data_IF_298211887926
#
_entry.id   IF_298211887926
#
_cell.length_a   1.000
_cell.length_b   1.000
_cell.length_c   1.000
_cell.angle_alpha   90.00
_cell.angle_beta   90.00
_cell.angle_gamma   90.00
#
_symmetry.space_group_name_H-M   'P 1'
#
loop_
_entity.id
_entity.type
_entity.pdbx_description
1 polymer ?
#
# COMPACT_ATOMS: atom_id res chain seq x y z
N UNK A 1 -20.34 -17.88 -9.29
CA UNK A 1 -19.21 -17.55 -8.74
C UNK A 1 -19.77 -16.81 -7.19
N UNK A 2 -19.21 -17.52 -6.03
CA UNK A 2 -19.72 -16.70 -4.77
C UNK A 2 -19.13 -15.06 -4.73
N UNK A 3 -20.57 -14.22 -4.70
CA UNK A 3 -20.36 -12.99 -4.30
C UNK A 3 -19.67 -12.66 -2.73
N UNK A 4 -18.55 -13.24 -2.06
CA UNK A 4 -18.17 -13.15 -1.29
C UNK A 4 -16.51 -14.09 -1.21
N UNK A 5 -16.02 -13.65 -2.28
CA UNK A 5 -14.80 -13.96 -2.69
C UNK A 5 -13.94 -12.64 -1.89
N UNK A 6 -12.84 -13.77 -0.93
CA UNK A 6 -12.11 -12.33 -0.24
C UNK A 6 -11.45 -11.35 -1.17
N UNK A 7 -11.18 -10.08 -1.29
CA UNK A 7 -10.63 -9.01 -1.94
C UNK A 7 -9.12 -9.63 -2.24
N UNK A 8 -8.26 -9.17 -3.36
CA UNK A 8 -7.24 -9.43 -3.52
C UNK A 8 -5.82 -8.77 -2.68
N UNK A 9 -6.09 -7.69 -1.84
CA UNK A 9 -5.72 -7.14 -0.71
C UNK A 9 -5.88 -7.72 0.49
N UNK A 10 -6.29 -8.83 0.82
CA UNK A 10 -6.45 -9.60 2.04
C UNK A 10 -4.92 -9.85 2.37
N UNK A 11 -4.28 -9.37 3.91
CA UNK A 11 -3.17 -9.57 4.18
C UNK A 11 -2.26 -11.07 4.02
N UNK A 12 -3.81 -12.20 4.53
CA UNK A 12 -3.64 -13.55 4.84
C UNK A 12 -3.40 -13.97 3.65
N UNK A 13 -3.80 -13.40 2.25
CA UNK A 13 -3.46 -14.05 1.16
C UNK A 13 -2.56 -13.45 0.18
N UNK A 14 -1.49 -12.74 0.58
CA UNK A 14 -1.15 -12.09 -0.02
C UNK A 14 0.42 -13.18 -0.11
N UNK A 15 0.85 -13.30 0.64
CA UNK A 15 2.03 -14.19 0.21
C UNK A 15 1.88 -15.59 -0.71
N UNK A 16 0.79 -16.27 -1.18
CA UNK A 16 -0.02 -16.90 -1.69
C UNK A 16 0.19 -15.82 -3.23
N UNK A 17 -0.53 -14.59 -2.91
CA UNK A 17 -0.55 -13.92 -4.30
C UNK A 17 0.63 -13.35 -4.96
N UNK A 18 1.34 -13.11 -3.86
CA UNK A 18 2.84 -12.60 -4.43
C UNK A 18 3.24 -13.96 -5.23
N UNK A 19 3.03 -14.96 -4.87
CA UNK A 19 3.81 -16.55 -5.44
C UNK A 19 2.89 -16.57 -6.81
N UNK A 20 2.06 -16.99 -6.81
CA UNK A 20 1.25 -16.94 -8.09
C UNK A 20 1.74 -15.85 -9.36
N UNK A 21 1.81 -14.67 -8.40
CA UNK A 21 2.43 -13.56 -9.34
C UNK A 21 3.38 -13.76 -9.97
N UNK A 22 4.51 -14.10 -9.12
CA UNK A 22 6.21 -14.88 -9.82
C UNK A 22 5.84 -16.03 -10.62
N UNK A 23 5.34 -16.72 -10.29
CA UNK A 23 5.22 -17.63 -11.69
C UNK A 23 4.06 -17.51 -12.54
N UNK A 24 3.46 -16.63 -12.83
CA UNK A 24 2.45 -16.07 -14.34
C UNK A 24 3.92 -14.94 -14.45
N UNK A 25 4.21 -14.56 -13.76
CA UNK A 25 5.38 -13.52 -14.72
C UNK A 25 6.49 -14.60 -15.14
N UNK A 26 7.42 -15.42 -14.42
CA UNK A 26 8.15 -16.50 -14.93
C UNK A 26 7.53 -17.34 -16.30
N UNK A 27 6.32 -17.32 -16.25
CA UNK A 27 5.43 -18.21 -17.64
C UNK A 27 5.27 -16.77 -19.12
N UNK A 28 5.40 -15.37 -18.58
CA UNK A 28 4.51 -14.52 -19.50
C UNK A 28 5.81 -14.74 -20.86
N UNK A 29 6.47 -15.25 -20.57
CA UNK A 29 7.62 -15.15 -22.20
C UNK A 29 7.90 -13.33 -22.42
N UNK A 30 8.23 -12.64 -21.39
CA UNK A 30 8.07 -11.43 -21.42
C UNK A 30 7.41 -10.39 -22.17
N UNK A 31 5.95 -11.07 -21.98
CA UNK A 31 4.78 -10.35 -22.20
C UNK A 31 4.51 -9.31 -21.42
N UNK A 32 4.85 -9.36 -20.39
CA UNK A 32 4.64 -8.10 -19.31
C UNK A 32 5.51 -6.91 -19.50
N UNK A 33 6.97 -7.42 -19.46
CA UNK A 33 7.99 -6.02 -19.99
C UNK A 33 8.02 -5.57 -21.36
N UNK A 34 7.65 -6.50 -22.18
CA UNK A 34 6.54 -6.26 -23.51
C UNK A 34 5.79 -4.89 -23.46
N UNK A 35 4.79 -4.97 -22.68
CA UNK A 35 3.78 -3.57 -22.31
C UNK A 35 4.09 -2.60 -21.67
N UNK A 36 5.33 -2.99 -20.68
CA UNK A 36 5.31 -1.75 -20.04
C UNK A 36 6.58 -1.03 -21.09
N UNK A 37 7.05 -1.59 -22.03
CA UNK A 37 7.97 -1.01 -23.13
C UNK A 37 6.88 0.06 -24.18
N UNK A 38 5.77 -0.30 -24.51
CA UNK A 38 4.82 -0.12 -25.59
C UNK A 38 4.06 0.87 -24.85
N UNK A 39 3.74 1.30 -23.40
CA UNK A 39 3.00 1.93 -22.62
C UNK A 39 4.60 3.39 -22.19
N UNK A 40 5.68 3.01 -22.61
CA UNK A 40 6.34 3.62 -22.82
C UNK A 40 6.66 4.84 -24.02
N UNK A 41 6.24 4.49 -24.82
CA UNK A 41 6.23 4.73 -26.36
C UNK A 41 4.35 5.54 -26.48
N UNK A 42 3.52 5.99 -25.80
CA UNK A 42 2.51 6.44 -26.02
C UNK A 42 3.12 7.80 -25.67
N UNK A 43 2.65 8.54 -27.30
CA UNK A 43 2.27 10.04 -27.22
C UNK A 43 1.86 10.96 -26.72
N UNK A 44 2.28 11.56 -25.83
CA UNK A 44 1.99 12.90 -24.86
C UNK A 44 2.04 14.12 -25.01
N UNK A 45 2.52 14.31 -26.35
CA UNK A 45 3.32 15.84 -26.86
C UNK A 45 2.09 16.91 -26.63
N UNK A 46 1.07 16.95 -26.97
CA UNK A 46 0.21 17.58 -26.77
C UNK A 46 -1.09 17.24 -25.49
N UNK A 47 -0.62 16.49 -24.60
CA UNK A 47 -1.17 16.45 -23.33
C UNK A 47 -0.86 17.03 -22.18
N UNK A 48 -1.98 17.24 -21.25
CA UNK A 48 -1.61 17.96 -19.73
C UNK A 48 -0.25 16.81 -18.95
N UNK A 49 0.50 17.70 -18.32
CA UNK A 49 1.66 17.17 -17.56
C UNK A 49 1.52 16.07 -17.14
N UNK A 50 0.27 16.12 -16.26
CA UNK A 50 -0.23 14.22 -15.30
C UNK A 50 -0.40 13.51 -16.20
N UNK A 51 -0.82 13.49 -17.36
CA UNK A 51 -1.21 12.13 -18.14
C UNK A 51 0.92 11.64 -18.30
N UNK A 52 1.70 12.16 -18.81
CA UNK A 52 2.77 12.13 -19.36
C UNK A 52 4.11 11.54 -17.70
N UNK A 53 3.36 12.14 -16.60
CA UNK A 53 3.75 11.47 -15.46
C UNK A 53 3.00 10.15 -14.67
N UNK A 54 2.47 10.26 -15.25
CA UNK A 54 0.91 9.02 -14.67
C UNK A 54 1.87 7.93 -15.48
N UNK A 55 2.36 7.93 -16.74
CA UNK A 55 2.66 6.68 -17.78
C UNK A 55 3.72 6.30 -17.25
N UNK A 56 4.68 7.67 -17.34
CA UNK A 56 6.48 7.59 -16.61
C UNK A 56 6.54 6.41 -15.29
N UNK A 57 5.59 7.21 -14.10
CA UNK A 57 5.09 6.97 -12.95
C UNK A 57 4.80 5.26 -12.41
N UNK A 58 4.13 4.99 -13.52
CA UNK A 58 3.17 3.83 -13.86
C UNK A 58 4.15 2.57 -14.22
N UNK A 59 5.00 3.21 -15.63
CA UNK A 59 6.19 1.94 -16.18
C UNK A 59 7.33 2.30 -15.24
N UNK A 60 7.75 3.24 -14.48
CA UNK A 60 8.92 2.85 -13.52
C UNK A 60 8.55 2.09 -12.17
N UNK A 61 7.56 1.86 -11.72
CA UNK A 61 6.71 1.76 -10.92
C UNK A 61 6.95 0.21 -11.16
N UNK A 62 6.15 -0.50 -12.09
CA UNK A 62 6.00 -1.87 -13.02
C UNK A 62 7.44 -2.27 -13.03
N UNK A 63 8.66 -1.46 -13.14
CA UNK A 63 9.87 -2.16 -13.03
C UNK A 63 10.36 -2.14 -12.21
N UNK A 64 10.09 -1.56 -10.86
CA UNK A 64 10.63 -1.74 -9.67
C UNK A 64 9.63 -3.17 -8.98
N UNK A 65 8.53 -3.28 -9.49
CA UNK A 65 7.50 -4.32 -8.96
C UNK A 65 8.35 -5.48 -9.59
N UNK A 66 8.96 -5.89 -10.62
CA UNK A 66 9.81 -6.65 -11.64
C UNK A 66 10.81 -7.48 -11.03
N UNK A 67 11.52 -6.31 -10.43
CA UNK A 67 12.65 -6.48 -9.99
C UNK A 67 12.90 -6.90 -7.87
N UNK A 68 11.64 -6.28 -7.92
CA UNK A 68 11.45 -6.88 -6.39
C UNK A 68 10.86 -8.09 -6.26
N UNK A 69 9.94 -8.67 -7.73
CA UNK A 69 9.84 -10.36 -7.33
C UNK A 69 10.68 -10.92 -7.82
N UNK A 70 11.63 -10.54 -8.21
CA UNK A 70 12.94 -11.29 -8.76
C UNK A 70 13.87 -11.65 -7.29
N UNK A 71 13.74 -10.14 -6.15
CA UNK A 71 14.45 -10.49 -5.41
C UNK A 71 13.82 -11.37 -4.32
N UNK A 72 12.67 -11.18 -4.33
CA UNK A 72 11.54 -12.27 -3.52
C UNK A 72 11.91 -13.55 -3.36
N UNK A 73 12.14 -14.39 -4.78
CA UNK A 73 12.61 -15.76 -4.71
C UNK A 73 13.97 -15.32 -4.33
N UNK A 74 15.20 -14.58 -4.75
CA UNK A 74 16.33 -14.82 -4.17
C UNK A 74 16.51 -14.69 -2.48
N UNK A 75 15.63 -13.86 -2.07
CA UNK A 75 15.65 -13.71 -0.34
C UNK A 75 14.76 -15.31 0.29
N UNK A 76 13.65 -15.65 -0.26
CA UNK A 76 13.31 -16.58 -0.06
C UNK A 76 13.90 -17.64 -0.07
N UNK A 77 14.66 -18.22 -0.70
CA UNK A 77 15.61 -19.23 -1.22
C UNK A 77 17.17 -19.16 -0.36
N UNK A 78 17.40 -17.60 0.77
CA UNK A 78 18.60 -17.43 1.46
C UNK A 78 17.59 -17.87 2.92
N UNK A 79 16.47 -18.01 3.17
CA UNK A 79 15.98 -17.78 4.56
C UNK A 79 15.49 -19.73 4.57
N UNK A 80 15.37 -20.35 3.29
CA UNK A 80 15.09 -22.14 3.63
C UNK A 80 16.36 -22.45 3.34
N UNK A 81 17.26 -21.98 2.91
CA UNK A 81 18.79 -22.30 3.01
C UNK A 81 19.41 -22.34 4.37
N UNK A 82 18.83 -21.41 5.08
CA UNK A 82 19.59 -21.20 6.39
C UNK A 82 18.71 -22.06 7.49
N UNK A 83 17.10 -22.03 7.65
CA UNK A 83 16.52 -22.81 8.22
C UNK A 83 16.83 -24.18 8.91
N UNK A 84 17.72 -24.83 8.35
CA UNK A 84 17.96 -26.23 8.84
C UNK A 84 18.78 -25.80 10.37
N UNK A 85 19.71 -25.57 9.91
CA UNK A 85 20.99 -24.81 10.75
C UNK A 85 20.50 -24.07 11.94
N UNK A 86 20.01 -22.89 11.51
CA UNK A 86 18.37 -21.86 13.23
C UNK A 86 18.17 -22.96 13.49
N UNK A 87 17.35 -23.64 13.43
CA UNK A 87 15.63 -24.32 13.78
C UNK A 87 16.18 -25.13 14.75
N UNK A 88 17.10 -26.14 14.79
CA UNK A 88 17.62 -26.71 16.08
C UNK A 88 18.30 -25.39 17.32
N UNK A 89 18.91 -24.74 17.01
CA UNK A 89 19.46 -23.86 17.79
C UNK A 89 18.28 -22.93 18.53
N UNK A 90 17.58 -22.03 17.68
CA UNK A 90 16.27 -21.05 18.30
C UNK A 90 15.05 -22.52 19.14
N UNK A 91 15.40 -23.68 19.08
CA UNK A 91 14.47 -24.84 19.35
C UNK A 91 15.17 -24.50 20.82
N UNK A 92 16.29 -25.27 20.82
CA UNK A 92 17.24 -25.25 22.13
C UNK A 92 17.01 -23.62 23.12
N UNK A 93 17.57 -22.73 22.44
CA UNK A 93 17.32 -21.34 23.55
C UNK A 93 15.93 -21.50 23.92
N UNK A 94 15.07 -21.13 23.32
CA UNK A 94 13.20 -21.36 23.29
C UNK A 94 13.26 -22.03 24.53
N UNK A 95 13.63 -23.81 24.36
CA UNK A 95 13.45 -24.21 25.61
C UNK A 95 14.30 -24.00 26.96
N UNK A 96 15.37 -23.84 26.91
CA UNK A 96 16.21 -22.68 28.16
C UNK A 96 15.59 -21.39 28.03
N UNK A 97 15.16 -20.26 27.56
CA UNK A 97 14.45 -19.12 27.81
C UNK A 97 13.31 -19.47 28.66
N UNK A 98 12.06 -20.52 28.45
CA UNK A 98 10.78 -20.99 28.94
C UNK A 98 11.40 -20.96 30.47
N UNK A 99 12.34 -22.72 30.18
CA UNK A 99 12.52 -23.20 31.90
C UNK A 99 13.16 -21.28 32.56
N UNK A 100 14.02 -20.26 32.35
CA UNK A 100 14.65 -19.52 32.94
C UNK A 100 13.48 -18.95 33.81
N UNK A 101 12.57 -18.45 32.22
CA UNK A 101 11.20 -17.84 32.91
C UNK A 101 10.40 -18.23 34.35
N UNK A 102 9.86 -19.44 33.90
CA UNK A 102 9.50 -20.30 34.87
C UNK A 102 9.95 -20.67 36.20
N UNK A 103 11.42 -20.52 36.20
CA UNK A 103 11.85 -20.79 37.55
C UNK A 103 12.24 -18.98 38.35
N UNK A 104 12.36 -18.23 37.42
CA UNK A 104 12.41 -16.54 37.53
C UNK A 104 10.98 -16.50 38.22
N UNK A 105 10.08 -16.59 37.60
CA UNK A 105 8.66 -16.32 37.99
C UNK A 105 8.37 -17.02 39.32
N UNK A 106 9.11 -17.67 39.70
CA UNK A 106 9.15 -18.42 40.91
C UNK A 106 9.49 -18.02 42.00
N UNK A 107 11.14 -18.11 41.48
CA UNK A 107 11.83 -17.07 42.86
C UNK A 107 11.66 -15.72 43.01
N UNK A 108 10.91 -15.07 42.13
CA UNK A 108 10.50 -13.38 42.08
C UNK A 108 9.16 -13.33 43.56
N UNK A 109 8.44 -14.53 43.39
CA UNK A 109 7.54 -14.61 44.22
C UNK A 109 7.89 -14.90 45.53
N UNK A 110 8.70 -15.72 45.73
CA UNK A 110 9.37 -16.08 47.06
C UNK A 110 10.32 -15.33 47.33
N UNK A 111 11.05 -14.25 47.07
CA UNK A 111 11.90 -13.50 47.15
C UNK A 111 11.34 -12.25 47.61
N UNK A 112 9.67 -11.82 47.00
CA UNK A 112 8.80 -11.07 47.59
C UNK A 112 8.44 -10.96 48.55
N UNK A 113 8.04 -13.04 48.71
CA UNK A 113 7.14 -13.11 50.12
C UNK A 113 8.48 -13.19 51.23
N UNK A 114 9.70 -13.44 51.00
CA UNK A 114 10.39 -13.27 52.33
C UNK A 114 10.72 -11.98 52.53
N UNK A 115 11.15 -10.66 51.33
CA UNK A 115 10.82 -9.36 51.41
C UNK A 115 9.81 -8.52 52.65
N UNK A 116 8.90 -9.11 52.89
CA UNK A 116 7.66 -8.88 53.65
C UNK A 116 7.41 -9.44 55.33
N UNK A 117 8.41 -10.72 55.47
CA UNK A 117 8.37 -11.47 56.43
C UNK A 117 9.42 -10.05 57.25
N UNK A 118 9.06 -10.77 58.95
CA UNK A 118 10.13 -10.12 60.05
C UNK A 118 11.66 -10.64 59.94
N UNK A 119 12.70 -10.06 59.88
CA UNK A 119 13.73 -10.41 59.83
C UNK A 119 14.10 -11.67 60.66
N UNK A 120 13.39 -11.71 61.91
CA UNK A 120 13.46 -12.53 63.26
C UNK A 120 12.45 -14.11 63.01
N UNK A 121 11.92 -13.68 61.54
CA UNK A 121 10.89 -15.21 61.58
C UNK A 121 11.62 -15.85 60.74
N UNK A 122 11.57 -17.50 61.06
CA UNK A 122 12.57 -18.51 61.01
C UNK A 122 12.09 -18.86 59.57
N UNK A 123 11.08 -18.75 59.31
CA UNK A 123 11.06 -19.73 57.75
C UNK A 123 11.54 -18.70 56.48
N UNK A 124 12.02 -17.24 56.77
CA UNK A 124 12.32 -16.48 55.68
C UNK A 124 13.83 -16.75 55.61
N UNK A 125 14.70 -17.20 56.29
CA UNK A 125 16.06 -18.20 56.07
C UNK A 125 16.38 -19.51 55.02
N UNK A 126 14.81 -19.98 54.93
CA UNK A 126 14.36 -21.35 54.46
C UNK A 126 14.21 -20.14 52.96
N UNK A 127 13.56 -19.76 52.49
CA UNK A 127 13.02 -19.18 51.41
C UNK A 127 14.03 -18.28 51.19
N UNK A 128 14.63 -17.74 51.52
CA UNK A 128 16.04 -17.06 51.26
C UNK A 128 16.99 -18.05 50.44
N UNK A 129 16.72 -19.19 51.28
CA UNK A 129 17.98 -20.05 50.76
C UNK A 129 18.12 -21.11 49.13
N UNK A 130 16.20 -21.10 49.19
CA UNK A 130 15.58 -21.97 48.09
C UNK A 130 15.38 -20.15 46.70
N UNK A 131 14.98 -18.85 47.03
CA UNK A 131 15.86 -18.00 45.93
C UNK A 131 16.77 -18.37 45.63
N UNK A 132 17.90 -18.45 46.37
CA UNK A 132 19.30 -18.41 46.32
C UNK A 132 19.71 -19.79 45.55
N UNK A 133 19.32 -21.17 45.62
CA UNK A 133 19.33 -21.95 44.90
C UNK A 133 18.48 -21.89 43.36
N UNK A 134 17.32 -21.07 43.47
CA UNK A 134 16.52 -20.92 41.82
C UNK A 134 17.25 -19.60 41.18
N UNK A 135 18.24 -18.90 41.72
CA UNK A 135 18.98 -18.18 41.26
C UNK A 135 20.41 -18.93 40.50
N UNK A 136 20.93 -20.22 41.13
CA UNK A 136 21.97 -20.88 40.81
C UNK A 136 21.16 -21.54 39.72
N UNK A 137 20.65 -22.11 39.72
CA UNK A 137 19.80 -22.94 38.55
C UNK A 137 19.74 -22.16 37.96
N UNK A 138 18.83 -20.35 37.96
CA UNK A 138 18.82 -20.11 36.42
C UNK A 138 20.29 -19.59 35.57
N UNK A 139 21.45 -19.03 36.75
CA UNK A 139 22.44 -18.49 35.89
C UNK A 139 23.18 -20.42 35.05
N UNK A 140 23.00 -21.47 35.73
CA UNK A 140 23.49 -22.99 35.18
C UNK A 140 22.99 -23.01 33.49
N UNK A 141 21.04 -22.67 33.59
CA UNK A 141 20.62 -22.79 32.28
C UNK A 141 20.88 -21.74 31.37
N UNK A 142 21.47 -20.21 32.30
CA UNK A 142 21.83 -19.31 30.87
C UNK A 142 23.34 -19.64 30.71
N UNK A 143 24.21 -20.66 31.29
CA UNK A 143 25.16 -20.87 30.59
C UNK A 143 25.50 -22.20 29.64
N UNK A 144 24.00 -22.72 29.51
CA UNK A 144 23.49 -23.51 28.57
C UNK A 144 23.49 -22.79 27.11
N UNK A 145 23.34 -21.83 26.87
CA UNK A 145 22.75 -21.11 25.90
C UNK A 145 24.10 -20.72 25.34
N UNK A 146 24.43 -20.94 23.73
CA UNK A 146 25.31 -20.76 22.55
C UNK A 146 25.78 -19.70 22.70
N UNK A 147 27.13 -19.38 23.12
CA UNK A 147 27.63 -18.15 22.86
C UNK A 147 27.26 -17.43 21.44
N UNK A 148 27.31 -17.81 20.48
CA UNK A 148 26.97 -17.42 19.08
C UNK A 148 25.74 -17.59 19.14
N UNK A 149 24.56 -17.36 19.52
CA UNK A 149 22.94 -17.38 19.63
C UNK A 149 22.45 -16.03 19.10
N UNK A 150 23.09 -15.03 20.00
CA UNK A 150 22.60 -13.51 19.45
C UNK A 150 22.95 -13.62 17.78
N UNK A 151 24.30 -13.56 17.47
CA UNK A 151 24.98 -13.44 16.10
C UNK A 151 24.32 -14.33 15.12
N UNK A 152 23.89 -15.85 15.75
CA UNK A 152 22.90 -16.39 14.90
C UNK A 152 21.47 -16.08 14.49
N UNK A 153 21.26 -15.70 15.47
CA UNK A 153 19.36 -15.23 15.43
C UNK A 153 19.76 -13.78 14.57
N UNK A 154 20.30 -12.92 14.90
CA UNK A 154 20.47 -11.64 14.34
C UNK A 154 21.02 -12.00 12.96
N UNK A 155 21.21 -12.89 12.39
CA UNK A 155 21.64 -13.24 10.57
C UNK A 155 20.30 -14.24 10.35
N UNK A 156 19.97 -14.99 10.58
CA UNK A 156 18.31 -15.08 10.14
C UNK A 156 17.42 -14.05 10.47
N UNK A 157 17.02 -13.09 11.07
CA UNK A 157 16.35 -12.21 11.01
C UNK A 157 17.10 -11.22 9.94
N UNK A 158 18.18 -10.81 9.75
CA UNK A 158 18.47 -10.41 8.42
C UNK A 158 17.87 -10.49 7.14
N UNK A 159 17.73 -12.22 6.81
CA UNK A 159 17.42 -12.69 6.14
C UNK A 159 15.94 -12.68 5.73
N UNK A 160 14.71 -12.81 6.98
CA UNK A 160 13.33 -12.62 6.95
C UNK A 160 13.16 -11.35 7.11
N UNK A 161 13.79 -10.10 7.50
CA UNK A 161 13.82 -9.08 6.83
C UNK A 161 14.07 -8.56 5.67
N UNK A 162 15.19 -8.77 4.94
CA UNK A 162 15.05 -8.58 3.59
C UNK A 162 13.82 -9.18 2.28
N UNK A 163 13.68 -10.97 2.87
CA UNK A 163 12.14 -11.09 2.05
C UNK A 163 10.87 -10.08 2.53
N UNK A 164 10.80 -9.85 3.75
CA UNK A 164 9.93 -9.07 4.01
C UNK A 164 9.66 -7.28 3.49
N UNK A 165 11.04 -7.30 2.91
CA UNK A 165 11.44 -6.02 2.25
C UNK A 165 11.29 -5.91 1.12
N UNK A 166 11.41 -7.18 -0.10
CA UNK A 166 11.25 -7.74 -0.97
C UNK A 166 9.86 -7.86 -1.73
N UNK A 167 9.07 -8.31 -0.56
CA UNK A 167 7.76 -8.68 -0.54
C UNK A 167 6.91 -7.32 -0.67
N UNK A 168 7.15 -6.30 0.63
CA UNK A 168 6.52 -5.18 0.39
C UNK A 168 6.63 -3.76 -0.51
N UNK A 169 7.82 -4.34 -1.19
CA UNK A 169 8.72 -3.41 -2.68
C UNK A 169 7.71 -3.70 -3.70
N UNK A 170 7.75 -4.69 -3.46
CA UNK A 170 6.58 -5.42 -4.60
C UNK A 170 5.26 -4.97 -4.75
N UNK A 171 4.94 -4.91 -3.28
CA UNK A 171 3.75 -4.73 -3.62
C UNK A 171 3.07 -3.11 -3.76
N UNK A 172 4.02 -2.66 -2.91
CA UNK A 172 3.79 -1.21 -3.35
C UNK A 172 4.11 -0.63 -4.80
N UNK A 173 5.29 -0.83 -5.03
CA UNK A 173 5.05 -0.63 -6.67
C UNK A 173 4.04 -1.18 -7.65
N UNK A 174 4.15 -2.65 -7.63
CA UNK A 174 2.92 -3.19 -7.90
C UNK A 174 1.36 -2.32 -8.17
N UNK A 175 1.10 -1.97 -6.86
CA UNK A 175 -0.18 -1.57 -6.61
C UNK A 175 0.18 0.18 -7.30
N UNK A 176 1.24 0.91 -7.65
CA UNK A 176 1.62 2.08 -7.80
C UNK A 176 1.37 2.14 -9.35
N UNK A 177 1.99 0.69 -9.77
CA UNK A 177 2.18 0.57 -11.44
C UNK A 177 0.61 0.75 -11.77
N UNK A 178 -0.19 -0.44 -11.50
CA UNK A 178 -1.75 -0.11 -11.27
C UNK A 178 -2.65 1.20 -11.30
N UNK A 179 -2.55 1.97 -10.16
CA UNK A 179 -3.24 3.19 -9.88
C UNK A 179 -2.61 4.49 -10.79
N UNK A 180 -1.64 4.73 -10.79
CA UNK A 180 -1.09 5.80 -11.77
C UNK A 180 -1.73 5.70 -13.00
N UNK A 181 -1.66 4.47 -14.04
CA UNK A 181 -2.21 4.40 -15.14
C UNK A 181 -3.59 4.62 -15.25
N UNK A 182 -4.30 3.94 -13.98
CA UNK A 182 -5.70 3.97 -13.88
C UNK A 182 -6.27 5.00 -13.96
N UNK A 183 -5.50 6.28 -13.42
CA UNK A 183 -6.26 7.39 -13.44
C UNK A 183 -6.09 7.94 -14.00
N UNK A 184 -5.82 7.69 -15.77
CA UNK A 184 -5.90 8.38 -16.75
C UNK A 184 -7.45 7.58 -17.42
N UNK A 185 -7.79 7.08 -17.39
CA UNK A 185 -8.71 5.72 -17.86
C UNK A 185 -9.91 6.63 -17.07
N UNK A 186 -9.70 6.48 -15.49
CA UNK A 186 -10.92 7.15 -14.57
C UNK A 186 -11.14 8.60 -15.05
N UNK A 187 -10.12 9.02 -15.57
CA UNK A 187 -10.02 10.77 -15.94
C UNK A 187 -11.04 10.60 -16.70
N UNK A 188 -10.85 9.54 -18.05
CA UNK A 188 -11.25 10.45 -19.84
C UNK A 188 -12.54 9.20 -19.65
N UNK A 189 -13.25 8.16 -19.00
CA UNK A 189 -14.35 7.67 -18.53
C UNK A 189 -15.02 8.69 -17.99
N UNK A 190 -14.68 9.76 -16.93
CA UNK A 190 -15.67 11.53 -16.60
C UNK A 190 -15.87 12.14 -17.48
N UNK A 191 -15.35 12.06 -18.48
CA UNK A 191 -15.66 12.89 -19.88
C UNK A 191 -16.79 13.33 -19.97
N UNK A 192 -17.64 11.90 -20.27
CA UNK A 192 -19.52 12.63 -20.62
C UNK A 192 -20.05 13.35 -18.97
N UNK A 193 -19.68 13.03 -18.10
CA UNK A 193 -20.34 13.84 -16.76
C UNK A 193 -19.13 15.11 -17.05
N UNK A 194 -18.40 15.12 -17.16
CA UNK A 194 -17.50 16.72 -17.25
C UNK A 194 -18.51 17.80 -18.56
N UNK A 195 -18.77 17.33 -19.05
CA UNK A 195 -19.51 17.59 -20.77
C UNK A 195 -20.90 18.45 -20.21
N UNK A 196 -21.37 17.31 -19.60
CA UNK A 196 -22.73 17.38 -18.50
C UNK A 196 -23.17 18.82 -17.77
N UNK A 197 -21.62 18.97 -17.51
CA UNK A 197 -21.77 20.37 -16.46
C UNK A 197 -21.25 21.69 -17.29
N UNK A 198 -21.52 21.66 -18.66
CA UNK A 198 -21.34 22.70 -19.50
C UNK A 198 -22.68 23.98 -19.57
N UNK A 199 -23.72 23.72 -19.46
CA UNK A 199 -24.38 24.38 -19.18
C UNK A 199 -24.87 25.16 -18.09
N UNK A 200 -24.07 23.98 -17.09
CA UNK A 200 -24.15 25.02 -15.50
C UNK A 200 -23.28 25.84 -15.13
N UNK A 201 -22.33 25.49 -15.74
CA UNK A 201 -20.98 26.94 -16.30
C UNK A 201 -21.51 28.08 -16.83
N UNK A 202 -21.81 27.81 -18.01
CA UNK A 202 -22.08 28.93 -18.48
C UNK A 202 -23.46 29.72 -17.56
N UNK A 203 -24.36 28.95 -17.10
CA UNK A 203 -25.40 29.68 -15.99
C UNK A 203 -25.07 30.98 -15.00
N UNK A 204 -23.59 29.50 -14.63
CA UNK A 204 -23.15 30.81 -12.96
C UNK A 204 -23.17 32.25 -13.81
N UNK A 205 -22.11 32.84 -14.93
CA UNK A 205 -22.04 34.32 -15.05
C UNK A 205 -23.04 34.90 -14.86
N UNK A 206 -24.47 34.64 -15.10
CA UNK A 206 -25.32 35.97 -14.67
C UNK A 206 -25.81 35.95 -12.99
N UNK A 207 -25.12 35.03 -12.73
CA UNK A 207 -25.65 35.13 -11.14
C UNK A 207 -24.21 35.77 -10.54
N UNK A 208 -22.97 35.46 -11.26
CA UNK A 208 -22.09 36.27 -10.40
C UNK A 208 -22.08 37.55 -11.13
N UNK A 209 -22.96 38.66 -11.89
CA UNK A 209 -22.86 39.71 -12.12
C UNK A 209 -23.93 40.26 -11.90
N UNK A 210 -25.23 39.74 -11.11
CA UNK A 210 -26.06 40.46 -10.86
C UNK A 210 -27.05 39.88 -9.48
N UNK A 211 -26.97 39.00 -8.72
CA UNK A 211 -26.82 38.10 -7.39
C UNK A 211 -26.34 38.52 -6.10
N UNK A 212 -26.64 38.40 -5.25
CA UNK A 212 -26.44 38.92 -4.09
C UNK A 212 -24.90 38.17 -4.12
N UNK A 213 -23.92 38.32 -3.35
CA UNK A 213 -22.97 38.00 -2.90
C UNK A 213 -22.80 36.60 -2.22
N UNK A 214 -24.09 36.08 -1.11
CA UNK A 214 -24.23 35.12 -0.49
C UNK A 214 -24.61 34.31 -1.37
N UNK A 215 -25.67 34.35 -2.38
CA UNK A 215 -25.93 33.52 -3.29
C UNK A 215 -25.38 33.40 -4.52
N UNK A 216 -24.24 34.36 -4.98
CA UNK A 216 -23.17 33.95 -5.72
C UNK A 216 -22.27 33.18 -5.27
N UNK A 217 -21.77 33.24 -4.08
CA UNK A 217 -21.00 32.37 -3.29
C UNK A 217 -21.03 30.68 -3.14
N UNK A 218 -22.35 30.99 -3.00
CA UNK A 218 -22.97 29.40 -2.60
C UNK A 218 -23.34 28.83 -4.18
N UNK A 219 -24.06 29.68 -5.54
CA UNK A 219 -23.77 29.04 -6.30
C UNK A 219 -22.07 28.71 -7.44
N UNK A 220 -21.39 29.30 -6.89
CA UNK A 220 -20.01 29.00 -7.43
C UNK A 220 -19.54 27.64 -6.56
N UNK A 221 -19.87 27.39 -5.24
CA UNK A 221 -19.59 26.51 -4.52
C UNK A 221 -20.15 25.44 -4.96
N UNK A 222 -21.50 25.29 -5.15
CA UNK A 222 -21.72 23.65 -5.85
C UNK A 222 -21.63 23.59 -7.11
N UNK A 223 -21.36 24.61 -8.18
CA UNK A 223 -20.57 23.93 -9.51
C UNK A 223 -18.90 23.74 -8.61
N UNK A 224 -18.47 23.92 -8.14
CA UNK A 224 -16.49 23.34 -7.79
C UNK A 224 -16.94 22.24 -7.16
N UNK A 225 -17.72 21.75 -6.21
CA UNK A 225 -18.02 20.37 -5.64
C UNK A 225 -18.53 19.18 -7.02
N UNK A 226 -19.74 20.11 -8.29
CA UNK A 226 -19.53 18.98 -8.84
C UNK A 226 -18.55 19.06 -10.10
N UNK A 227 -17.49 19.57 -9.99
CA UNK A 227 -16.11 19.29 -10.58
C UNK A 227 -15.12 18.95 -10.28
N UNK A 228 -15.38 19.23 -8.46
CA UNK A 228 -14.37 18.59 -7.46
C UNK A 228 -14.81 16.93 -7.57
N UNK A 229 -15.59 16.43 -7.77
CA UNK A 229 -15.86 14.73 -7.93
C UNK A 229 -15.81 14.39 -9.00
N UNK A 230 -15.40 14.77 -10.21
CA UNK A 230 -14.92 14.35 -11.26
C UNK A 230 -13.38 14.40 -11.30
N UNK A 231 -12.54 13.12 -11.86
CA UNK A 231 -11.24 12.33 -12.05
C UNK A 231 -11.02 13.57 -12.90
N UNK A 232 -9.49 14.29 -13.07
CA UNK A 232 -9.16 15.25 -13.83
C UNK A 232 -9.68 16.77 -14.05
N UNK A 233 -10.83 17.06 -12.91
CA UNK A 233 -11.29 18.52 -13.15
C UNK A 233 -10.45 19.43 -12.39
N UNK A 234 -9.05 19.12 -11.99
CA UNK A 234 -8.83 19.61 -10.80
C UNK A 234 -8.97 21.29 -11.26
N UNK A 235 -8.37 22.01 -12.33
CA UNK A 235 -7.95 23.63 -12.88
C UNK A 235 -9.09 24.20 -12.69
N UNK A 236 -10.70 23.11 -13.23
CA UNK A 236 -11.94 24.09 -13.41
C UNK A 236 -11.84 24.01 -12.01
N UNK A 237 -12.13 22.98 -11.15
CA UNK A 237 -12.73 23.31 -9.76
C UNK A 237 -11.49 24.28 -8.63
N UNK A 238 -10.24 24.29 -9.13
CA UNK A 238 -9.51 25.54 -8.95
C UNK A 238 -10.00 26.85 -9.20
N UNK A 239 -10.55 26.84 -9.74
CA UNK A 239 -10.95 28.39 -10.51
C UNK A 239 -11.89 28.86 -10.01
N UNK A 240 -12.49 27.91 -9.97
CA UNK A 240 -14.57 27.88 -9.19
C UNK A 240 -14.34 28.04 -7.93
N UNK A 241 -13.29 27.30 -7.18
CA UNK A 241 -12.88 27.89 -5.89
C UNK A 241 -12.32 29.06 -5.12
N UNK A 242 -11.51 30.10 -6.25
CA UNK A 242 -11.14 30.89 -6.46
C UNK A 242 -12.11 32.33 -6.68
N UNK A 243 -13.67 31.64 -7.73
CA UNK A 243 -14.37 32.40 -7.72
C UNK A 243 -15.35 32.54 -6.68
N UNK A 244 -15.32 31.32 -5.72
CA UNK A 244 -16.12 31.31 -4.45
C UNK A 244 -15.33 31.97 -3.58
N UNK A 245 -14.62 32.11 -2.87
CA UNK A 245 -13.98 32.74 -2.48
C UNK A 245 -13.40 34.47 -2.34
N UNK A 246 -13.76 35.20 -4.04
CA UNK A 246 -13.99 36.24 -4.56
C UNK A 246 -15.15 36.89 -3.77
N UNK A 247 -16.17 36.31 -4.26
CA UNK A 247 -17.81 36.37 -3.90
C UNK A 247 -18.31 36.37 -2.28
N UNK A 248 -17.04 35.71 -1.58
CA UNK A 248 -16.90 35.52 0.32
C UNK A 248 -17.69 36.57 0.88
N UNK A 249 -18.45 36.79 1.64
CA UNK A 249 -18.97 38.09 2.46
C UNK A 249 -17.88 38.71 3.01
N UNK A 250 -16.32 38.51 2.89
CA UNK A 250 -15.48 38.68 3.17
C UNK A 250 -14.48 39.75 2.34
N UNK A 251 -14.53 39.26 0.87
CA UNK A 251 -13.92 39.54 0.20
C UNK A 251 -15.11 40.61 -0.37
N UNK A 252 -16.27 40.23 -0.88
CA UNK A 252 -16.81 40.86 -1.96
C UNK A 252 -16.32 41.44 -3.33
N UNK A 253 -15.78 40.86 -3.60
CA UNK A 253 -15.06 41.09 -4.84
C UNK A 253 -15.20 40.33 -6.60
N UNK A 254 -16.22 40.71 -6.96
CA UNK A 254 -17.09 40.97 -7.83
C UNK A 254 -16.41 40.49 -9.34
N UNK A 255 -15.37 41.94 -9.39
CA UNK A 255 -14.41 41.58 -10.92
C UNK A 255 -13.18 40.92 -10.77
N UNK A 256 -12.55 40.46 -9.47
CA UNK A 256 -12.24 39.52 -9.42
C UNK A 256 -12.50 37.89 -9.40
N UNK A 257 -14.44 38.01 -9.14
CA UNK A 257 -14.89 36.19 -9.28
C UNK A 257 -14.92 36.53 -10.66
N UNK A 258 -15.37 37.75 -11.47
CA UNK A 258 -15.68 37.07 -13.09
C UNK A 258 -14.01 36.51 -13.75
N UNK A 259 -13.11 37.60 -13.46
CA UNK A 259 -11.89 37.12 -13.96
C UNK A 259 -11.11 35.85 -13.47
N UNK A 260 -11.48 35.25 -12.68
CA UNK A 260 -11.30 33.88 -12.15
C UNK A 260 -12.35 32.72 -12.87
N UNK A 261 -13.80 33.14 -13.33
CA UNK A 261 -14.44 32.87 -13.67
C UNK A 261 -14.07 32.28 -15.21
N UNK A 262 -13.72 33.43 -16.10
CA UNK A 262 -13.28 33.45 -17.34
C UNK A 262 -12.00 32.44 -16.79
N UNK A 263 -11.12 32.61 -16.45
CA UNK A 263 -10.24 31.42 -16.65
C UNK A 263 -10.38 29.79 -16.00
N UNK A 264 -11.76 29.81 -15.44
CA UNK A 264 -12.11 28.57 -15.37
C UNK A 264 -13.03 27.99 -16.42
N UNK A 265 -13.80 29.29 -17.60
CA UNK A 265 -14.22 28.55 -18.80
C UNK A 265 -13.00 28.49 -19.72
N UNK A 266 -12.48 28.98 -19.44
CA UNK A 266 -11.24 28.43 -20.46
C UNK A 266 -10.25 27.14 -19.70
N UNK A 267 -10.17 26.96 -19.07
CA UNK A 267 -9.32 25.64 -18.65
C UNK A 267 -10.60 24.57 -18.63
N UNK A 268 -12.10 24.75 -18.66
CA UNK A 268 -12.32 23.70 -19.40
C UNK A 268 -12.35 23.86 -21.09
N UNK A 269 -12.76 24.67 -21.72
CA UNK A 269 -12.46 24.40 -23.01
C UNK A 269 -11.11 24.02 -23.51
N UNK A 270 -9.78 24.18 -23.02
CA UNK A 270 -8.72 23.36 -23.24
C UNK A 270 -8.82 21.88 -22.65
N UNK A 271 -9.34 21.54 -21.41
CA UNK A 271 -9.89 20.33 -20.77
C UNK A 271 -10.55 19.62 -22.17
N UNK A 272 -11.70 20.27 -23.05
CA UNK A 272 -12.43 19.47 -23.47
C UNK A 272 -11.60 19.14 -24.72
N UNK A 273 -10.29 19.61 -25.69
CA UNK A 273 -9.38 19.85 -26.13
C UNK A 273 -8.45 18.54 -26.31
N UNK A 274 -8.18 18.35 -25.25
CA UNK A 274 -7.16 17.39 -24.83
C UNK A 274 -7.95 16.25 -24.55
N UNK A 275 -9.36 16.10 -23.99
CA UNK A 275 -9.68 14.70 -23.32
C UNK A 275 -9.82 14.63 -24.80
N UNK A 276 -10.64 15.02 -25.58
CA UNK A 276 -11.35 14.30 -26.87
C UNK A 276 -9.93 14.15 -27.98
N UNK A 277 -8.79 14.50 -27.63
CA UNK A 277 -7.31 13.96 -27.86
C UNK A 277 -6.99 12.32 -27.53
N UNK A 278 -6.75 12.54 -26.12
CA UNK A 278 -6.33 11.54 -25.00
C UNK A 278 -7.62 10.14 -26.30
N UNK A 279 -8.36 10.52 -26.15
CA UNK A 279 -9.24 9.04 -26.31
C UNK A 279 -9.08 8.40 -27.47
N UNK A 280 -8.01 8.93 -28.61
CA UNK A 280 -7.64 8.20 -29.48
C UNK A 280 -5.95 8.10 -29.22
N UNK A 281 -5.19 8.93 -29.19
CA UNK A 281 -3.99 8.54 -28.86
C UNK A 281 -3.40 8.05 -27.64
N UNK A 282 -4.08 8.21 -26.22
CA UNK A 282 -3.41 7.60 -24.76
C UNK A 282 -4.58 6.49 -24.32
N UNK A 283 -5.87 6.73 -24.37
CA UNK A 283 -6.55 5.33 -24.20
C UNK A 283 -6.37 4.36 -24.32
N UNK A 284 -6.16 3.60 -25.89
CA UNK A 284 -5.99 2.29 -26.09
C UNK A 284 -4.97 1.76 -26.03
N UNK A 285 -3.37 2.93 -25.47
CA UNK A 285 -2.17 2.57 -25.36
C UNK A 285 -2.64 2.00 -23.60
N UNK A 286 -3.15 2.90 -23.04
CA UNK A 286 -2.84 2.62 -21.62
C UNK A 286 -4.03 1.54 -20.85
N UNK A 287 -5.10 1.68 -21.71
CA UNK A 287 -5.70 -0.21 -21.87
C UNK A 287 -5.34 -1.10 -22.06
N UNK A 288 -4.41 -0.90 -23.14
CA UNK A 288 -3.44 -2.31 -23.29
C UNK A 288 -2.71 -2.60 -22.62
N UNK A 289 -2.19 -1.84 -22.12
CA UNK A 289 -1.02 -1.84 -20.66
C UNK A 289 -1.68 -2.25 -19.37
N UNK A 290 -2.64 -1.75 -18.83
CA UNK A 290 -3.51 -2.17 -17.93
C UNK A 290 -4.02 -3.34 -17.89
N UNK A 291 -4.57 -3.55 -19.15
CA UNK A 291 -4.89 -5.65 -19.60
C UNK A 291 -3.92 -6.30 -19.36
N UNK A 292 -2.72 -5.96 -19.83
CA UNK A 292 -1.69 -6.82 -20.00
C UNK A 292 -1.21 -6.82 -18.30
N UNK A 293 -1.24 -6.03 -17.39
CA UNK A 293 -0.57 -6.19 -15.96
C UNK A 293 -1.90 -6.49 -14.87
N UNK A 294 -3.23 -6.10 -15.21
CA UNK A 294 -4.04 -6.62 -14.20
C UNK A 294 -4.22 -8.06 -13.92
N UNK A 295 -3.88 -8.95 -14.09
CA UNK A 295 -3.35 -10.39 -13.77
C UNK A 295 -2.34 -10.95 -12.97
N UNK A 296 -1.48 -10.09 -13.17
CA UNK A 296 -0.38 -9.94 -12.69
C UNK A 296 0.46 -8.93 -11.30
N UNK A 297 1.46 -8.06 -11.82
CA UNK A 297 1.44 -6.75 -11.29
C UNK A 297 0.63 -6.36 -10.57
N UNK A 298 -0.63 -5.51 -11.19
CA UNK A 298 -1.74 -5.47 -11.19
C UNK A 298 -3.03 -6.32 -10.30
N UNK A 299 -2.44 -6.93 -9.86
CA UNK A 299 -3.46 -8.10 -9.58
C UNK A 299 -4.24 -8.11 -8.09
N UNK A 300 -3.55 -7.45 -7.76
CA UNK A 300 -3.43 -6.85 -5.75
C UNK A 300 -4.55 -5.48 -6.15
N UNK A 301 -4.30 -4.80 -6.55
CA UNK A 301 -5.20 -3.20 -7.19
C UNK A 301 -6.66 -4.10 -8.21
N UNK A 302 -7.28 -5.44 -8.30
CA UNK A 302 -8.11 -5.50 -8.71
C UNK A 302 -9.32 -5.60 -7.46
N UNK A 303 -10.60 -5.42 -7.68
CA UNK A 303 -11.65 -6.10 -7.04
C UNK A 303 -12.05 -7.35 -6.34
N UNK A 304 -11.48 -8.05 -7.72
CA UNK A 304 -12.13 -9.56 -7.43
C UNK A 304 -10.93 -10.24 -8.09
N UNK A 305 -10.63 -11.87 -7.37
CA UNK A 305 -9.90 -12.58 -7.65
C UNK A 305 -10.27 -13.27 -9.09
N UNK A 306 -9.38 -13.51 -10.50
CA UNK A 306 -9.98 -14.92 -11.03
C UNK A 306 -10.05 -15.98 -10.56
N UNK A 307 -10.85 -16.82 -11.62
CA UNK A 307 -11.27 -18.13 -11.05
C UNK A 307 -9.61 -18.87 -10.55
N UNK A 308 -8.65 -18.63 -11.92
CA UNK A 308 -7.18 -19.00 -11.90
C UNK A 308 -6.50 -18.80 -10.24
N UNK A 309 -6.43 -17.63 -10.08
CA UNK A 309 -5.75 -17.00 -8.67
C UNK A 309 -6.74 -17.65 -8.12
N UNK A 310 -7.97 -17.94 -7.52
CA UNK A 310 -8.82 -18.19 -6.55
C UNK A 310 -8.49 -19.88 -5.95
N UNK A 311 -8.24 -20.24 -7.03
CA UNK A 311 -7.89 -21.86 -7.09
C UNK A 311 -6.35 -22.28 -6.69
N UNK A 312 -5.55 -21.45 -7.20
CA UNK A 312 -4.13 -20.85 -7.03
C UNK A 312 -3.66 -21.05 -5.15
N UNK A 313 -4.64 -19.59 -4.91
CA UNK A 313 -4.32 -19.10 -3.61
C UNK A 313 -5.36 -19.98 -2.85
N UNK A 314 -6.50 -20.81 -2.86
CA UNK A 314 -6.91 -21.72 -2.06
C UNK A 314 -6.00 -23.16 -1.99
N UNK A 315 -5.67 -23.62 -2.68
CA UNK A 315 -4.03 -24.34 -3.17
C UNK A 315 -3.23 -23.95 -1.82
N UNK A 316 -2.55 -23.07 -2.35
CA UNK A 316 -1.38 -22.49 -1.54
C UNK A 316 -1.56 -22.58 0.09
N UNK A 317 -2.77 -21.31 0.32
CA UNK A 317 -3.64 -20.98 2.26
C UNK A 317 -3.72 -22.89 2.80
N UNK A 318 -4.00 -23.62 2.00
CA UNK A 318 -4.52 -24.82 2.40
C UNK A 318 -3.37 -25.96 3.46
N UNK A 319 -1.99 -25.28 2.74
CA UNK A 319 -0.66 -26.17 3.33
C UNK A 319 -0.36 -24.69 4.32
N UNK A 320 0.27 -26.00 5.49
CA UNK A 320 0.83 -24.86 6.92
C UNK A 320 1.55 -24.06 6.68
N UNK A 321 1.94 -22.92 6.91
CA UNK A 321 3.65 -21.98 6.71
C UNK A 321 3.79 -22.46 8.10
N UNK A 322 5.10 -22.45 8.46
CA UNK A 322 5.69 -22.06 9.55
C UNK A 322 5.88 -20.97 9.92
N UNK A 323 6.20 -20.07 10.67
CA UNK A 323 6.40 -18.82 11.21
C UNK A 323 7.17 -19.08 12.42
N UNK A 324 7.64 -20.45 12.95
CA UNK A 324 8.06 -20.47 14.06
C UNK A 324 9.38 -19.83 14.08
N UNK A 325 10.05 -20.15 13.48
CA UNK A 325 11.37 -19.58 13.20
C UNK A 325 11.50 -17.72 13.02
N UNK A 326 9.81 -17.15 13.43
CA UNK A 326 10.26 -15.74 13.35
C UNK A 326 9.91 -15.55 14.90
N UNK A 327 10.06 -16.14 15.88
CA UNK A 327 9.31 -15.74 16.85
C UNK A 327 10.37 -16.41 17.85
#
# INVERSE_FOLDING_TARGET
MSEAAPPPRNPRLQFCLDQFVTDAIAADQGATMAAINAAKTISVDDMPKFIGKSIEGSTESAEEALAALAGIQIAADAVQDAEAGYRPQLTLVRGLEKQIRNIAEHRDKLAKQASRMNADNPERAEIEAEVAHMSDEIAALESQIPDNWEAAHDTFKKLTDAESKARNSYRRSGDTAWNDAAIILATLDATPAFIALESDLNALRPVLETAEFEVAEDAAKALERSFRDLEGADDVKKALGKVKKAMSKRKKDRETALKEYEKALAAYADQLVWRAAAETQVRPGVEAYLNAIKGNIGARAQEDLTREQALFLASCTSHHKDLSLNF
#
